data_IF_309384084404
#
_entry.id   IF_309384084404
#
_cell.length_a   1.000
_cell.length_b   1.000
_cell.length_c   1.000
_cell.angle_alpha   90.00
_cell.angle_beta   90.00
_cell.angle_gamma   90.00
#
_symmetry.space_group_name_H-M   'P 1'
#
loop_
_entity.id
_entity.type
_entity.pdbx_description
1 polymer ?
#
# COMPACT_ATOMS: atom_id res chain seq x y z
N UNK A 1 7.36 14.48 5.44
CA UNK A 1 6.59 13.42 5.21
C UNK A 1 6.97 12.26 5.89
N UNK A 2 5.99 11.71 7.09
CA UNK A 2 6.62 10.60 7.92
C UNK A 2 5.60 9.86 8.38
N UNK A 3 5.25 8.97 7.86
CA UNK A 3 4.14 7.83 8.33
C UNK A 3 4.42 7.37 9.89
N UNK A 4 3.61 7.08 10.73
CA UNK A 4 3.93 6.49 11.74
C UNK A 4 3.16 5.32 12.51
N UNK A 5 3.16 4.40 12.94
CA UNK A 5 2.67 3.51 13.56
C UNK A 5 2.80 3.04 15.19
N UNK A 6 1.85 2.91 16.07
CA UNK A 6 2.27 2.52 17.24
C UNK A 6 2.12 0.94 17.23
N UNK A 7 3.22 0.86 17.93
CA UNK A 7 3.14 -0.76 18.30
C UNK A 7 3.42 -0.87 19.79
N UNK A 8 2.38 -1.75 20.45
CA UNK A 8 2.57 -2.33 22.24
C UNK A 8 2.12 -3.49 22.25
N UNK A 9 3.57 -4.23 22.03
CA UNK A 9 3.69 -5.78 22.40
C UNK A 9 2.69 -6.35 23.64
N UNK A 10 2.72 -5.53 24.64
CA UNK A 10 2.36 -6.27 26.13
C UNK A 10 0.73 -5.35 26.25
N UNK A 11 0.76 -4.34 26.09
CA UNK A 11 -0.77 -3.62 26.42
C UNK A 11 -1.51 -3.16 25.36
N UNK A 12 -2.54 -3.24 25.40
CA UNK A 12 -3.14 -2.52 24.24
C UNK A 12 -3.51 -1.20 24.91
N UNK A 13 -3.55 -0.72 26.33
CA UNK A 13 -4.09 0.58 26.83
C UNK A 13 -3.05 1.72 26.36
N UNK A 14 -1.32 0.87 26.98
CA UNK A 14 -0.38 1.73 26.12
C UNK A 14 -0.66 2.21 24.67
N UNK A 15 -0.83 1.42 23.94
CA UNK A 15 -1.18 1.65 22.36
C UNK A 15 -1.86 2.58 22.00
N UNK A 16 -3.46 2.55 22.75
CA UNK A 16 -4.02 3.51 22.73
C UNK A 16 -4.06 5.04 23.18
N UNK A 17 -3.10 4.88 24.70
CA UNK A 17 -2.60 6.44 24.89
C UNK A 17 -1.38 7.32 24.25
N UNK A 18 -0.52 6.16 23.69
CA UNK A 18 0.27 6.64 23.04
C UNK A 18 -0.17 7.13 21.49
N UNK A 19 -0.84 6.52 20.89
CA UNK A 19 -1.95 6.96 19.46
C UNK A 19 -2.63 8.43 19.90
N UNK A 20 -3.10 8.43 20.43
CA UNK A 20 -3.99 9.67 20.93
C UNK A 20 -3.06 10.52 21.06
N UNK A 21 -1.81 10.77 22.38
CA UNK A 21 -1.36 11.65 22.52
C UNK A 21 -0.42 12.11 21.12
N UNK A 22 0.39 10.98 20.43
CA UNK A 22 0.57 11.07 18.78
C UNK A 22 -0.38 11.84 17.57
N UNK A 23 -1.48 11.52 18.04
CA UNK A 23 -2.56 12.44 17.08
C UNK A 23 -2.52 13.82 17.55
N UNK A 24 -2.32 14.14 18.65
CA UNK A 24 -2.62 15.61 19.64
C UNK A 24 -1.36 16.30 18.82
N UNK A 25 -0.45 15.83 18.98
CA UNK A 25 1.21 16.44 18.54
C UNK A 25 1.34 16.81 17.30
N UNK A 26 1.03 15.51 16.64
CA UNK A 26 1.56 15.42 15.18
C UNK A 26 0.47 16.44 14.22
N UNK A 27 -0.70 16.80 14.48
CA UNK A 27 -1.96 17.18 13.57
C UNK A 27 -2.03 16.49 12.62
N UNK A 28 -2.11 15.74 12.99
CA UNK A 28 -2.45 14.49 11.63
C UNK A 28 -3.57 13.59 11.53
N UNK A 29 -4.23 13.06 10.85
CA UNK A 29 -4.96 12.20 10.76
C UNK A 29 -5.09 11.01 11.05
N UNK A 30 -5.39 10.52 11.97
CA UNK A 30 -5.27 8.76 11.62
C UNK A 30 -6.09 7.65 10.80
N UNK A 31 -5.50 6.67 10.59
CA UNK A 31 -5.89 5.36 10.03
C UNK A 31 -5.65 4.08 10.50
N UNK A 32 -7.05 3.43 10.51
CA UNK A 32 -6.62 2.07 11.34
C UNK A 32 -6.38 1.08 10.64
N UNK A 33 -5.49 0.67 10.99
CA UNK A 33 -4.26 -0.77 10.69
C UNK A 33 -4.92 -1.59 10.11
N UNK A 34 -6.50 -1.99 9.99
CA UNK A 34 -7.85 -2.91 9.42
C UNK A 34 -8.45 -2.54 8.78
N UNK A 35 -8.18 -1.08 8.59
CA UNK A 35 -9.24 -0.53 7.11
C UNK A 35 -10.02 -0.90 6.67
N UNK A 36 -11.12 -1.63 7.10
CA UNK A 36 -12.31 -2.17 6.27
C UNK A 36 -12.34 -3.72 6.52
N UNK A 37 -10.64 -4.43 6.96
CA UNK A 37 -10.50 -5.21 7.35
C UNK A 37 -10.83 -5.86 9.02
N UNK A 38 -11.51 -7.58 8.71
CA UNK A 38 -11.44 -7.60 9.94
C UNK A 38 -9.63 -8.41 10.59
N UNK A 39 -9.86 -8.72 11.96
CA UNK A 39 -9.05 -9.33 12.65
C UNK A 39 -8.76 -10.85 12.29
N UNK A 40 -9.78 -11.40 11.57
CA UNK A 40 -10.19 -12.58 11.41
C UNK A 40 -9.43 -12.88 9.90
N UNK A 41 -10.24 -12.09 8.55
CA UNK A 41 -9.65 -12.11 7.66
C UNK A 41 -8.13 -11.53 7.56
N UNK A 42 -7.52 -10.70 8.23
CA UNK A 42 -6.20 -10.59 8.76
C UNK A 42 -5.20 -11.69 8.51
N UNK A 43 -5.62 -12.54 9.52
CA UNK A 43 -5.40 -14.29 10.52
C UNK A 43 -5.29 -14.99 9.41
N UNK A 44 -6.65 -15.38 8.55
CA UNK A 44 -7.06 -16.10 7.72
C UNK A 44 -5.87 -16.15 6.30
N UNK A 45 -6.32 -14.61 5.86
CA UNK A 45 -5.89 -14.53 4.21
C UNK A 45 -5.07 -13.17 4.50
N UNK A 46 -4.06 -13.25 4.78
CA UNK A 46 -3.21 -11.77 5.16
C UNK A 46 -2.30 -11.49 3.87
N UNK A 47 -2.30 -12.38 3.00
CA UNK A 47 -2.20 -12.03 1.51
C UNK A 47 -3.03 -11.29 0.42
N UNK A 48 -4.26 -11.62 1.38
CA UNK A 48 -4.57 -10.39 0.12
C UNK A 48 -5.66 -9.14 0.98
N UNK A 49 -5.44 -9.30 2.28
CA UNK A 49 -6.12 -8.12 3.32
C UNK A 49 -4.98 -7.22 3.28
N UNK A 50 -3.61 -7.29 3.62
CA UNK A 50 -2.38 -6.43 3.60
C UNK A 50 -2.15 -5.49 2.76
N UNK A 51 -2.44 -5.95 1.68
CA UNK A 51 -2.53 -5.02 0.76
C UNK A 51 -3.34 -4.13 0.10
N UNK A 52 -4.57 -4.17 0.27
CA UNK A 52 -5.47 -3.52 0.62
C UNK A 52 -5.68 -2.64 1.72
N UNK A 53 -5.13 -2.55 2.89
CA UNK A 53 -4.52 -1.85 3.87
C UNK A 53 -3.65 -0.79 4.09
N UNK A 54 -2.26 -1.68 3.28
CA UNK A 54 -1.49 -0.89 2.38
C UNK A 54 -2.31 0.42 1.69
N UNK A 55 -3.05 -0.09 0.48
CA UNK A 55 -3.52 0.93 -0.25
C UNK A 55 -4.31 2.12 0.32
N UNK A 56 -5.01 1.73 1.47
CA UNK A 56 -6.17 2.84 2.02
C UNK A 56 -4.91 3.49 2.87
N UNK A 57 -4.11 3.11 3.80
CA UNK A 57 -2.71 4.01 4.41
C UNK A 57 -2.40 4.75 3.54
N UNK A 58 -2.19 4.40 2.19
CA UNK A 58 -1.33 5.48 1.03
C UNK A 58 -2.09 6.54 0.67
N UNK A 59 -3.42 6.17 0.39
CA UNK A 59 -4.40 7.10 0.11
C UNK A 59 -4.92 8.21 1.01
N UNK A 60 -4.38 7.91 2.55
CA UNK A 60 -4.31 9.08 3.69
C UNK A 60 -3.12 9.21 3.08
N UNK A 61 -2.59 9.59 2.45
CA UNK A 61 -1.46 10.55 2.14
C UNK A 61 -0.20 10.33 3.01
N UNK A 62 1.08 11.63 2.90
CA UNK A 62 2.43 10.49 3.49
C UNK A 62 2.54 11.51 5.06
N UNK A 63 1.71 12.45 5.50
CA UNK A 63 1.41 12.37 6.63
C UNK A 63 0.54 11.86 7.35
N UNK A 64 0.68 10.96 8.01
CA UNK A 64 -0.26 9.99 8.28
C UNK A 64 0.11 9.27 9.67
N UNK A 65 -0.70 8.76 10.89
CA UNK A 65 -0.67 8.03 12.08
C UNK A 65 -1.64 7.06 11.80
N UNK A 66 -1.16 5.88 11.93
CA UNK A 66 -1.39 4.42 11.67
C UNK A 66 -1.77 3.89 12.98
N UNK A 67 -3.42 4.03 13.66
CA UNK A 67 -3.53 3.91 14.76
C UNK A 67 -3.61 2.04 14.82
N UNK A 68 -2.83 1.27 15.24
CA UNK A 68 -2.85 0.08 15.43
C UNK A 68 -4.08 -1.41 15.47
N UNK A 69 -3.51 -2.22 15.25
CA UNK A 69 -4.77 -3.09 15.13
C UNK A 69 -4.31 -3.50 16.49
N UNK A 70 -4.99 -3.96 17.77
CA UNK A 70 -5.70 -4.46 18.55
C UNK A 70 -5.25 -6.01 18.98
N UNK A 71 -5.02 -6.64 19.79
CA UNK A 71 -5.47 -7.59 20.66
C UNK A 71 -6.58 -8.35 20.05
N UNK A 72 -7.10 -9.18 19.64
CA UNK A 72 -8.39 -9.57 19.39
C UNK A 72 -8.95 -11.30 19.95
N UNK A 73 -9.74 -11.04 20.28
CA UNK A 73 -10.68 -12.27 20.37
C UNK A 73 -10.07 -13.57 19.68
N UNK A 74 -9.58 -13.62 18.68
CA UNK A 74 -9.10 -14.24 17.80
C UNK A 74 -7.65 -14.78 18.00
N UNK A 75 -7.35 -15.61 19.33
CA UNK A 75 -6.00 -15.99 19.36
C UNK A 75 -5.07 -16.20 18.17
N UNK A 76 -5.45 -16.75 16.80
CA UNK A 76 -4.89 -16.66 15.58
C UNK A 76 -4.22 -15.02 15.36
N UNK A 77 -4.49 -14.24 15.76
CA UNK A 77 -4.29 -13.12 15.41
C UNK A 77 -3.29 -12.42 15.84
N UNK A 78 -2.07 -12.33 15.44
CA UNK A 78 -0.71 -12.08 16.19
C UNK A 78 -0.77 -10.32 15.31
N UNK A 79 -1.45 -9.56 16.25
CA UNK A 79 -1.72 -8.03 16.12
C UNK A 79 -0.11 -7.19 15.99
N UNK A 80 0.75 -7.72 16.73
CA UNK A 80 1.97 -7.12 16.40
C UNK A 80 2.80 -7.70 15.12
N UNK A 81 2.77 -9.26 15.01
CA UNK A 81 3.57 -8.51 13.74
C UNK A 81 2.54 -8.34 12.23
N UNK A 82 1.07 -8.07 12.42
CA UNK A 82 0.53 -7.54 11.84
C UNK A 82 0.75 -5.80 11.39
N UNK A 83 0.81 -5.17 12.53
CA UNK A 83 1.10 -3.93 12.15
C UNK A 83 2.50 -3.61 12.05
N UNK A 84 3.84 -4.75 12.22
CA UNK A 84 5.51 -4.63 11.94
C UNK A 84 4.98 -4.59 10.43
N UNK A 85 4.63 -5.92 10.11
CA UNK A 85 4.61 -6.20 8.50
C UNK A 85 3.56 -4.69 7.24
N UNK A 86 2.83 -4.31 8.38
CA UNK A 86 2.07 -3.07 7.74
C UNK A 86 2.72 -1.73 7.53
N UNK A 87 3.73 -1.65 8.69
CA UNK A 87 4.79 -0.65 9.28
C UNK A 87 6.19 -0.68 7.31
N UNK A 88 6.70 -1.73 7.51
CA UNK A 88 7.44 -2.10 6.37
C UNK A 88 6.91 -1.93 4.98
N UNK A 89 5.66 -2.34 4.78
CA UNK A 89 4.82 -2.23 3.62
C UNK A 89 4.64 -0.83 3.34
N UNK A 90 4.22 0.14 4.46
CA UNK A 90 4.00 1.56 3.86
C UNK A 90 5.23 2.72 4.27
N UNK A 91 6.02 1.84 4.71
CA UNK A 91 7.82 3.06 5.06
C UNK A 91 7.04 3.40 6.33
N UNK A 92 6.35 3.17 6.82
CA UNK A 92 5.84 4.23 8.49
C UNK A 92 7.17 3.56 9.20
N UNK A 93 7.40 4.34 10.20
CA UNK A 93 8.00 4.44 11.42
C UNK A 93 7.20 4.15 12.39
N UNK A 94 8.36 2.84 13.39
CA UNK A 94 7.47 2.24 13.98
C UNK A 94 7.57 3.13 15.57
N UNK A 95 6.75 3.55 16.09
CA UNK A 95 7.04 3.79 17.58
C UNK A 95 6.33 3.07 18.56
N UNK A 96 7.54 2.17 19.06
CA UNK A 96 7.16 1.22 20.35
C UNK A 96 6.64 2.01 21.58
N UNK A 97 5.13 1.50 21.99
CA UNK A 97 5.16 1.75 23.26
C UNK A 97 4.85 0.70 24.67
N UNK A 98 5.56 1.51 25.61
CA UNK A 98 5.24 0.54 26.86
C UNK A 98 4.82 0.72 28.22
N UNK A 99 4.15 -0.02 28.98
CA UNK A 99 3.59 0.24 30.23
C UNK A 99 4.65 0.27 30.87
N UNK A 100 5.31 1.57 31.91
CA UNK A 100 6.07 1.59 32.62
C UNK A 100 6.15 1.72 34.05
N UNK A 101 4.60 1.40 34.56
CA UNK A 101 4.17 1.47 35.80
C UNK A 101 4.46 0.65 36.45
N UNK A 102 5.38 0.39 37.38
CA UNK A 102 6.08 -0.41 38.40
C UNK A 102 7.01 -1.52 37.83
N UNK A 103 7.30 -1.18 36.41
CA UNK A 103 8.38 -1.52 35.91
C UNK A 103 9.71 -1.28 36.20
N UNK A 104 11.03 -2.39 36.04
CA UNK A 104 12.30 -1.51 36.36
C UNK A 104 12.57 -1.43 34.76
N UNK A 105 14.19 -0.41 34.92
CA UNK A 105 14.44 -0.47 33.69
C UNK A 105 15.50 -1.45 32.86
N UNK A 106 15.90 -2.50 33.70
CA UNK A 106 16.34 -3.54 33.39
C UNK A 106 15.12 -4.23 32.16
N UNK A 107 13.78 -4.29 33.79
CA UNK A 107 12.76 -5.49 32.63
C UNK A 107 12.35 -4.63 31.21
N UNK A 108 12.27 -3.21 31.07
CA UNK A 108 11.84 -2.52 30.07
C UNK A 108 13.03 -2.44 28.93
N UNK A 109 14.11 -2.48 29.27
CA UNK A 109 15.28 -2.39 28.07
C UNK A 109 15.16 -3.80 27.73
N UNK A 110 14.83 -5.18 28.10
CA UNK A 110 15.27 -6.32 27.52
C UNK A 110 13.58 -6.80 26.66
N UNK A 111 12.33 -6.14 27.08
CA UNK A 111 11.44 -6.01 26.28
C UNK A 111 11.29 -5.23 25.33
N UNK A 112 11.81 -3.91 25.16
CA UNK A 112 12.35 -3.06 24.17
C UNK A 112 13.18 -3.75 23.35
N UNK A 113 14.50 -4.38 23.50
CA UNK A 113 15.18 -5.05 22.74
C UNK A 113 14.50 -6.38 22.04
N UNK A 114 13.83 -7.10 22.78
CA UNK A 114 12.69 -8.11 22.07
C UNK A 114 11.71 -7.69 21.03
N UNK A 115 11.33 -6.28 21.68
CA UNK A 115 10.21 -5.70 19.88
C UNK A 115 11.14 -5.44 19.02
N UNK A 116 12.48 -4.51 19.10
CA UNK A 116 13.00 -4.49 18.14
C UNK A 116 13.42 -5.70 17.12
N UNK A 117 14.00 -6.62 17.60
CA UNK A 117 14.50 -8.06 16.82
C UNK A 117 13.03 -8.22 16.15
N UNK A 118 11.95 -8.31 16.95
CA UNK A 118 10.54 -8.67 15.91
C UNK A 118 10.76 -7.69 14.86
N UNK A 119 10.50 -5.96 15.10
CA UNK A 119 10.91 -5.24 13.88
C UNK A 119 11.86 -5.50 12.64
N UNK A 120 12.74 -5.92 13.45
CA UNK A 120 13.59 -6.20 12.52
C UNK A 120 13.34 -7.37 11.55
N UNK A 121 12.87 -8.41 12.16
CA UNK A 121 12.74 -9.63 11.29
C UNK A 121 11.42 -9.71 10.73
N UNK A 122 10.46 -8.38 10.61
CA UNK A 122 9.60 -8.22 9.82
C UNK A 122 10.09 -6.64 8.88
N UNK A 123 11.28 -6.13 9.05
CA UNK A 123 12.15 -5.62 7.92
C UNK A 123 11.36 -3.89 8.35
N UNK A 124 10.98 -3.45 9.43
CA UNK A 124 10.37 -2.64 10.39
C UNK A 124 11.27 -2.00 10.77
N UNK A 125 11.00 -0.56 10.95
CA UNK A 125 11.97 0.75 11.59
C UNK A 125 11.76 1.55 12.87
N UNK A 126 12.14 0.84 13.69
CA UNK A 126 11.85 1.22 14.76
C UNK A 126 12.32 2.92 15.45
N UNK A 127 11.67 4.29 15.07
CA UNK A 127 11.88 4.99 15.44
C UNK A 127 12.00 6.26 16.93
N UNK A 128 11.00 5.36 17.52
CA UNK A 128 11.45 6.38 19.29
C UNK A 128 10.51 4.94 19.84
N UNK A 129 10.62 5.24 21.01
CA UNK A 129 9.59 4.54 22.24
C UNK A 129 8.94 5.50 22.89
N UNK A 130 7.77 5.33 23.56
CA UNK A 130 6.90 5.92 24.14
C UNK A 130 6.78 5.07 25.62
N UNK A 131 6.83 5.78 26.63
CA UNK A 131 6.61 5.41 28.13
C UNK A 131 5.14 5.52 28.67
N UNK A 132 4.40 5.19 28.60
CA UNK A 132 3.88 5.51 30.01
C UNK A 132 3.54 4.88 31.22
N UNK A 133 2.82 5.98 32.28
CA UNK A 133 2.61 5.58 33.69
C UNK A 133 4.10 5.50 34.29
N UNK A 134 5.19 5.93 33.86
CA UNK A 134 6.58 6.11 34.11
C UNK A 134 7.38 6.54 33.25
N UNK A 135 8.84 6.87 34.30
CA UNK A 135 9.87 7.46 33.03
C UNK A 135 11.35 6.77 34.06
N UNK A 136 11.62 5.76 33.66
CA UNK A 136 12.73 4.94 34.24
C UNK A 136 14.06 5.25 33.51
N UNK A 137 14.70 6.24 33.93
CA UNK A 137 16.15 6.09 32.65
C UNK A 137 16.55 5.03 32.02
N UNK A 138 16.21 4.94 31.00
CA UNK A 138 16.87 4.15 29.80
C UNK A 138 17.52 4.98 28.92
N UNK A 139 18.80 4.07 28.45
CA UNK A 139 19.64 3.87 27.29
C UNK A 139 19.22 3.64 26.00
N UNK A 140 18.86 4.42 25.10
CA UNK A 140 18.83 3.69 23.88
C UNK A 140 19.10 4.47 22.79
N UNK A 141 19.39 3.78 21.56
CA UNK A 141 19.92 4.69 20.40
C UNK A 141 18.96 5.28 19.53
N UNK A 142 17.43 5.04 19.69
CA UNK A 142 16.04 5.71 19.62
C UNK A 142 15.71 6.78 20.24
N UNK A 143 15.13 8.04 19.96
CA UNK A 143 14.35 9.13 21.12
C UNK A 143 13.67 8.33 22.02
N UNK A 144 13.54 8.32 23.20
CA UNK A 144 12.84 7.84 24.41
C UNK A 144 11.75 9.12 24.87
N UNK A 145 10.32 8.71 24.77
CA UNK A 145 9.15 9.99 25.14
C UNK A 145 8.74 9.34 26.13
N UNK A 146 8.23 10.50 26.69
CA UNK A 146 7.33 9.86 28.11
C UNK A 146 5.77 10.51 28.30
N UNK A 147 4.50 9.99 28.29
CA UNK A 147 3.98 10.77 28.54
C UNK A 147 3.19 11.88 29.63
N UNK A 148 2.54 12.32 29.51
CA UNK A 148 2.20 13.03 28.60
C UNK A 148 3.09 13.59 27.52
N UNK A 149 2.76 13.91 26.55
CA UNK A 149 3.70 14.49 25.69
C UNK A 149 4.21 15.73 25.20
N UNK A 150 5.58 15.99 25.08
CA UNK A 150 5.66 17.87 25.45
C UNK A 150 5.95 17.89 23.69
N UNK A 151 5.34 19.78 23.88
CA UNK A 151 5.77 20.07 22.64
C UNK A 151 6.76 19.97 21.38
N UNK A 152 7.98 19.24 21.76
CA UNK A 152 9.06 19.00 20.91
C UNK A 152 8.77 17.46 20.68
N UNK A 153 7.89 17.27 20.59
CA UNK A 153 7.79 15.56 20.55
C UNK A 153 7.56 15.39 19.12
N UNK A 154 7.09 16.45 18.89
CA UNK A 154 6.78 16.28 16.74
C UNK A 154 7.91 16.83 16.18
N UNK A 155 8.11 17.55 17.01
CA UNK A 155 10.05 18.13 16.20
C UNK A 155 10.80 16.50 16.10
N UNK A 156 10.85 16.00 16.99
CA UNK A 156 11.76 14.89 17.64
C UNK A 156 11.56 13.47 16.50
N UNK A 157 10.05 13.44 16.66
CA UNK A 157 9.62 12.30 15.82
C UNK A 157 9.95 12.77 14.34
N UNK A 158 9.49 14.14 13.84
CA UNK A 158 9.57 14.24 12.23
C UNK A 158 11.15 14.26 12.14
N UNK A 159 12.55 14.49 13.02
CA UNK A 159 13.42 14.64 12.84
C UNK A 159 14.42 13.30 12.68
N UNK A 160 13.52 12.22 13.42
CA UNK A 160 13.96 10.68 12.85
C UNK A 160 13.72 10.56 11.25
N UNK A 161 14.86 9.21 10.55
CA UNK A 161 15.17 8.87 9.45
C UNK A 161 13.90 8.12 9.17
N UNK A 162 13.27 8.42 7.70
CA UNK A 162 12.33 7.41 7.42
C UNK A 162 12.69 6.38 6.87
N UNK A 163 12.06 5.46 7.04
CA UNK A 163 12.45 4.30 7.09
C UNK A 163 12.53 3.58 5.30
N UNK A 164 13.67 3.45 4.71
CA UNK A 164 14.37 3.12 3.56
C UNK A 164 13.84 1.99 2.82
N UNK A 165 13.76 0.74 3.48
CA UNK A 165 13.49 -0.65 3.26
C UNK A 165 11.97 -0.80 2.28
N UNK A 166 12.72 -1.63 1.50
CA UNK A 166 11.88 -1.72 0.17
C UNK A 166 11.17 -2.96 0.32
N UNK A 167 9.84 -3.19 0.57
CA UNK A 167 9.19 -4.60 0.67
C UNK A 167 8.74 -5.17 -0.63
N UNK A 168 8.86 -6.44 -0.81
CA UNK A 168 7.85 -6.67 -2.36
C UNK A 168 6.46 -5.42 -2.55
N UNK A 169 5.53 -5.67 -1.26
CA UNK A 169 4.43 -5.00 -0.89
C UNK A 169 4.74 -3.08 -1.25
N UNK A 170 5.39 -3.06 -0.97
CA UNK A 170 5.91 -1.57 -0.72
C UNK A 170 6.43 -1.33 -2.30
N UNK A 171 7.10 -2.07 -3.09
CA UNK A 171 7.78 -1.80 -3.92
C UNK A 171 6.39 -1.70 -5.52
N UNK A 172 5.50 -2.71 -4.85
CA UNK A 172 4.46 -3.27 -5.63
C UNK A 172 3.05 -1.76 -5.21
N UNK A 173 3.30 -0.97 -4.46
CA UNK A 173 2.32 0.30 -3.92
C UNK A 173 3.12 1.55 -4.95
N UNK A 174 4.38 1.40 -4.94
CA UNK A 174 5.15 2.60 -5.61
C UNK A 174 4.96 2.45 -6.80
N UNK A 175 4.91 1.11 -7.92
CA UNK A 175 4.09 1.08 -9.08
C UNK A 175 2.92 1.41 -9.42
N UNK A 176 2.25 0.95 -8.59
CA UNK A 176 0.61 1.49 -8.98
C UNK A 176 0.42 3.06 -8.77
N UNK A 177 1.36 3.70 -7.52
CA UNK A 177 0.94 5.17 -7.59
C UNK A 177 1.45 5.63 -8.97
N UNK A 178 3.12 5.31 -9.23
CA UNK A 178 3.40 5.99 -10.53
C UNK A 178 2.55 5.63 -11.30
N UNK A 179 2.22 4.86 -11.68
CA UNK A 179 0.96 4.47 -12.81
C UNK A 179 0.27 4.80 -13.03
N UNK A 180 -0.65 5.69 -11.81
CA UNK A 180 -1.94 6.21 -11.73
C UNK A 180 -1.69 7.69 -11.64
N UNK A 181 -0.25 8.28 -11.00
CA UNK A 181 0.13 9.58 -11.46
C UNK A 181 0.55 9.83 -13.28
N UNK A 182 1.18 8.74 -13.66
CA UNK A 182 1.70 8.86 -15.31
C UNK A 182 0.74 7.94 -16.62
N UNK A 183 -0.89 7.86 -15.63
CA UNK A 183 -1.62 6.98 -17.24
C UNK A 183 -1.10 6.74 -18.79
N UNK A 184 -0.74 5.79 -18.74
CA UNK A 184 -0.48 5.51 -20.29
C UNK A 184 -1.68 4.89 -20.99
N UNK A 185 -2.04 4.78 -22.15
CA UNK A 185 -2.54 3.93 -22.58
C UNK A 185 -2.14 2.63 -23.52
N UNK A 186 -2.90 1.79 -23.20
CA UNK A 186 -2.17 0.21 -23.59
C UNK A 186 -3.33 0.14 -24.67
N UNK A 187 -2.82 -0.32 -25.65
CA UNK A 187 -3.62 -1.23 -26.84
C UNK A 187 -4.04 -2.53 -26.58
N UNK A 188 -4.82 -3.28 -26.47
CA UNK A 188 -5.09 -4.62 -26.65
C UNK A 188 -5.66 -5.24 -27.53
N UNK A 189 -4.23 -5.60 -28.45
CA UNK A 189 -5.01 -6.66 -29.80
C UNK A 189 -5.92 -7.89 -29.77
N UNK A 190 -5.98 -8.32 -28.58
CA UNK A 190 -6.41 -9.88 -28.54
C UNK A 190 -7.49 -9.96 -27.16
N UNK A 191 -8.92 -9.44 -27.91
CA UNK A 191 -9.81 -9.51 -26.86
C UNK A 191 -10.66 -10.71 -26.94
N UNK A 192 -10.25 -11.57 -27.47
CA UNK A 192 -10.96 -12.91 -27.55
C UNK A 192 -10.42 -13.83 -26.65
N UNK A 193 -9.61 -13.16 -25.71
CA UNK A 193 -8.68 -14.21 -24.70
C UNK A 193 -9.34 -13.39 -23.25
N UNK A 194 -9.89 -14.55 -22.98
CA UNK A 194 -10.66 -13.99 -21.31
C UNK A 194 -9.82 -13.34 -20.13
N UNK A 195 -8.27 -14.17 -20.07
CA UNK A 195 -7.41 -13.41 -19.40
C UNK A 195 -7.12 -11.90 -19.65
N UNK A 196 -7.52 -11.62 -20.55
CA UNK A 196 -6.87 -10.26 -21.58
C UNK A 196 -7.87 -9.32 -20.70
N UNK A 197 -9.27 -9.79 -21.07
CA UNK A 197 -10.51 -9.36 -20.28
C UNK A 197 -10.32 -8.81 -19.15
N UNK A 198 -9.92 -9.89 -17.94
CA UNK A 198 -9.84 -10.00 -17.03
C UNK A 198 -8.80 -9.08 -16.19
N UNK A 199 -7.62 -9.11 -16.83
CA UNK A 199 -6.35 -7.74 -16.85
C UNK A 199 -7.03 -7.12 -16.99
N UNK A 200 -7.50 -6.77 -17.98
CA UNK A 200 -7.73 -5.15 -18.69
C UNK A 200 -8.92 -4.71 -17.65
N UNK A 201 -10.18 -5.22 -16.93
CA UNK A 201 -10.76 -4.75 -15.82
C UNK A 201 -10.07 -4.49 -14.79
N UNK A 202 -9.43 -5.33 -14.13
CA UNK A 202 -8.36 -5.36 -12.95
C UNK A 202 -7.82 -3.38 -12.96
N UNK A 203 -7.22 -3.69 -14.48
CA UNK A 203 -5.97 -2.31 -14.69
C UNK A 203 -6.94 -0.94 -14.75
N UNK A 204 -8.43 -1.43 -15.12
CA UNK A 204 -9.19 -0.01 -15.34
C UNK A 204 -9.78 0.37 -14.02
N UNK A 205 -10.16 -0.92 -13.07
CA UNK A 205 -10.50 -0.62 -11.62
C UNK A 205 -9.73 0.14 -10.97
N UNK A 206 -8.32 -0.24 -11.12
CA UNK A 206 -7.18 0.10 -10.09
C UNK A 206 -6.53 1.73 -10.20
N UNK A 207 -7.29 2.19 -11.93
CA UNK A 207 -7.13 3.47 -12.50
C UNK A 207 -5.29 3.50 -12.49
N UNK A 208 -4.92 2.89 -13.24
CA UNK A 208 -3.45 2.21 -13.51
C UNK A 208 -3.11 3.04 -14.99
N UNK A 209 -4.08 2.45 -15.93
CA UNK A 209 -4.02 2.96 -17.35
C UNK A 209 -5.16 3.50 -18.14
N UNK A 210 -4.97 3.48 -19.28
CA UNK A 210 -6.35 3.90 -20.31
C UNK A 210 -6.24 2.61 -21.09
N UNK A 211 -6.90 1.84 -21.17
CA UNK A 211 -6.91 0.35 -22.57
C UNK A 211 -7.93 0.54 -23.47
N UNK A 212 -7.36 0.18 -24.66
CA UNK A 212 -8.16 0.47 -25.86
C UNK A 212 -7.87 -0.82 -26.32
N UNK A 213 -8.80 -1.18 -26.53
CA UNK A 213 -9.37 -2.55 -27.46
C UNK A 213 -9.19 -2.99 -28.84
N UNK A 214 -8.19 -3.59 -29.65
CA UNK A 214 -8.66 -3.79 -30.97
C UNK A 214 -9.73 -5.08 -31.59
N UNK A 215 -10.59 -4.74 -32.02
CA UNK A 215 -11.94 -5.63 -32.29
C UNK A 215 -13.21 -5.42 -32.44
N UNK A 216 -13.72 -6.31 -32.49
CA UNK A 216 -15.32 -6.26 -32.49
C UNK A 216 -16.12 -5.58 -30.71
N UNK A 217 -16.71 -4.82 -31.01
CA UNK A 217 -17.28 -3.76 -29.84
C UNK A 217 -18.00 -4.32 -29.13
N UNK A 218 -19.27 -5.22 -30.23
CA UNK A 218 -20.37 -6.51 -29.06
C UNK A 218 -19.84 -7.33 -28.97
N UNK A 219 -18.95 -7.83 -29.37
CA UNK A 219 -18.67 -9.22 -28.93
C UNK A 219 -17.74 -9.05 -27.44
N UNK A 220 -16.32 -7.92 -27.28
CA UNK A 220 -16.27 -7.58 -25.79
C UNK A 220 -17.19 -7.12 -24.89
N UNK A 221 -18.51 -6.75 -25.39
CA UNK A 221 -19.42 -5.85 -24.39
C UNK A 221 -19.81 -7.12 -23.92
N UNK A 222 -20.38 -8.56 -25.18
CA UNK A 222 -20.97 -9.48 -24.82
C UNK A 222 -20.31 -10.13 -23.71
N UNK A 223 -19.04 -10.03 -23.78
CA UNK A 223 -17.92 -10.93 -23.67
C UNK A 223 -17.59 -10.82 -21.86
N UNK A 224 -17.73 -9.47 -21.65
CA UNK A 224 -17.48 -9.21 -20.53
C UNK A 224 -18.58 -9.57 -19.62
N UNK A 225 -19.62 -8.76 -20.50
CA UNK A 225 -21.08 -9.56 -19.61
C UNK A 225 -21.18 -10.54 -18.66
N UNK A 226 -21.03 -12.04 -19.99
CA UNK A 226 -20.43 -13.23 -18.96
C UNK A 226 -19.99 -13.77 -18.49
N UNK A 227 -18.78 -13.17 -18.50
CA UNK A 227 -17.68 -12.86 -17.31
C UNK A 227 -18.05 -12.25 -16.15
N UNK A 228 -18.93 -11.18 -15.90
CA UNK A 228 -19.30 -9.88 -14.91
C UNK A 228 -18.28 -9.11 -14.94
N UNK A 229 -17.57 -8.80 -15.85
CA UNK A 229 -16.22 -7.75 -15.67
C UNK A 229 -16.90 -6.29 -15.81
N UNK A 230 -16.28 -5.47 -15.49
CA UNK A 230 -16.59 -3.72 -15.82
C UNK A 230 -15.52 -3.47 -16.74
N UNK A 231 -15.97 -3.49 -18.36
CA UNK A 231 -14.66 -3.01 -19.29
C UNK A 231 -15.54 -1.63 -19.84
N UNK A 232 -16.85 -0.58 -19.09
CA UNK A 232 -17.05 0.82 -19.86
C UNK A 232 -16.33 1.61 -19.82
N UNK A 233 -14.80 1.50 -18.94
CA UNK A 233 -13.89 2.65 -19.15
C UNK A 233 -13.13 2.31 -20.34
N UNK A 234 -13.34 1.32 -21.20
CA UNK A 234 -11.94 0.61 -22.22
C UNK A 234 -12.88 1.34 -23.20
N UNK A 235 -11.72 1.62 -24.19
CA UNK A 235 -11.72 2.37 -25.49
C UNK A 235 -11.88 0.70 -26.54
N UNK A 236 -12.81 0.87 -27.44
CA UNK A 236 -12.72 -0.67 -28.25
C UNK A 236 -12.93 0.30 -30.04
N UNK A 237 -11.77 -0.01 -30.64
CA UNK A 237 -11.45 0.53 -32.38
C UNK A 237 -11.29 -1.09 -32.65
N UNK A 238 -12.36 -0.96 -34.19
CA UNK A 238 -12.88 -1.61 -34.85
C UNK A 238 -11.51 -1.78 -35.92
N UNK A 239 -11.10 -3.52 -36.17
CA UNK A 239 -9.83 -3.30 -37.39
C UNK A 239 -10.77 -2.88 -38.67
N UNK A 240 -12.22 -2.73 -38.83
CA UNK A 240 -12.90 -2.25 -39.98
C UNK A 240 -13.21 -1.02 -40.18
N UNK A 241 -12.52 0.01 -39.33
CA UNK A 241 -12.90 1.22 -39.58
C UNK A 241 -12.20 1.96 -40.58
N UNK A 242 -12.61 2.63 -41.97
CA UNK A 242 -12.40 2.92 -42.67
C UNK A 242 -10.91 4.43 -41.96
N UNK A 243 -11.43 4.63 -41.49
CA UNK A 243 -10.53 6.11 -40.59
C UNK A 243 -9.28 5.66 -40.60
N UNK A 244 -9.23 4.37 -39.33
CA UNK A 244 -7.94 3.89 -38.92
C UNK A 244 -7.47 2.95 -39.90
N UNK A 245 -8.08 2.06 -40.86
CA UNK A 245 -7.31 1.03 -41.70
C UNK A 245 -6.44 2.08 -42.70
N UNK A 246 -7.35 3.15 -43.34
CA UNK A 246 -6.60 3.52 -44.63
C UNK A 246 -5.63 4.12 -43.97
N UNK A 247 -5.13 4.74 -43.14
CA UNK A 247 -4.10 5.71 -42.25
C UNK A 247 -2.85 5.04 -42.08
N UNK A 248 -3.35 3.52 -41.69
CA UNK A 248 -2.60 2.59 -40.69
C UNK A 248 -1.51 1.56 -42.04
N UNK A 249 -2.45 1.64 -42.88
CA UNK A 249 -2.31 0.93 -44.70
C UNK A 249 -0.85 1.71 -45.63
N UNK A 250 -1.26 2.52 -45.32
CA UNK A 250 -0.60 3.83 -46.24
C UNK A 250 0.93 3.63 -45.09
N UNK A 251 0.91 4.12 -44.11
CA UNK A 251 1.83 4.10 -42.98
C UNK A 251 2.92 2.39 -43.12
N UNK A 252 1.98 1.58 -43.00
CA UNK A 252 2.60 0.08 -43.05
C UNK A 252 3.21 0.18 -44.45
N UNK A 253 2.80 0.41 -45.37
CA UNK A 253 3.09 0.40 -46.93
C UNK A 253 4.46 1.30 -46.98
N UNK A 254 4.42 2.33 -46.68
CA UNK A 254 5.66 3.44 -46.21
C UNK A 254 6.52 2.90 -45.80
N UNK A 255 6.49 2.17 -44.59
CA UNK A 255 7.94 1.67 -43.65
C UNK A 255 8.39 0.33 -44.27
N UNK A 256 7.08 -0.52 -45.24
CA UNK A 256 7.73 -1.83 -45.67
C UNK A 256 8.37 -1.59 -47.10
N UNK A 257 7.83 -0.21 -47.69
CA UNK A 257 8.32 -0.49 -49.26
C UNK A 257 9.70 -1.08 -49.37
N UNK A 258 10.54 -1.21 -48.71
CA UNK A 258 12.05 -1.56 -49.17
C UNK A 258 11.95 -3.49 -49.35
N UNK A 259 10.51 -3.28 -48.34
CA UNK A 259 10.15 -5.40 -48.59
C UNK A 259 9.06 -5.69 -49.81
N UNK A 260 8.57 -4.39 -50.61
CA UNK A 260 7.76 -4.62 -51.92
C UNK A 260 6.70 -4.51 -51.01
N UNK A 261 6.02 -4.58 -50.05
CA UNK A 261 4.75 -4.06 -49.62
C UNK A 261 3.51 -3.13 -50.29
N UNK A 262 2.84 -3.49 -51.39
CA UNK A 262 1.90 -2.61 -51.71
C UNK A 262 0.65 -1.86 -50.52
N UNK A 263 0.21 -1.08 -50.93
CA UNK A 263 -0.87 -0.39 -50.20
C UNK A 263 -1.93 -1.18 -49.95
N UNK A 264 -2.31 -2.30 -51.08
CA UNK A 264 -3.40 -3.05 -51.38
C UNK A 264 -3.10 -4.78 -50.43
N UNK A 265 -1.97 -4.77 -50.26
CA UNK A 265 -1.48 -5.44 -49.22
C UNK A 265 -1.40 -5.44 -47.78
N UNK A 266 -1.27 -4.25 -47.33
CA UNK A 266 -1.24 -3.46 -46.65
C UNK A 266 -2.90 -3.52 -45.89
N UNK A 267 -3.70 -3.41 -46.92
CA UNK A 267 -5.27 -2.91 -46.41
C UNK A 267 -5.50 -4.64 -46.08
N UNK A 268 -5.16 -5.70 -46.16
CA UNK A 268 -5.15 -6.84 -45.47
C UNK A 268 -4.84 -7.19 -44.38
#
# INVERSE_FOLDING_TARGET
>A
MSRFIVVAPGSSEAAALATDELARVLGVTTVDALAGTTATDAALRPASALPAVVEAVRAAGDDALISPAREASNRAFDHVAWNLNLAAATRAGVVLAFDAEGASAELLAEEIAAARLRAEAAVASVVAVILTGGAPALEADVPVLTLPLGEDAATTLRATATPTAVTPLAFQADLIERARANRKRIVLPEPDDDRVLQAAAQVLAAGIADITFVGDADYVAKRAAELGLDLSAAQVVSTADPAYLERYAEEFARLRAKKGVTLEQARE
#
